data_IF_365007517297
#
_entry.id   IF_365007517297
#
_cell.length_a   1.000
_cell.length_b   1.000
_cell.length_c   1.000
_cell.angle_alpha   90.00
_cell.angle_beta   90.00
_cell.angle_gamma   90.00
#
_symmetry.space_group_name_H-M   'P 1'
#
loop_
_entity.id
_entity.type
_entity.pdbx_description
1 polymer ?
#
# COMPACT_ATOMS: atom_id res chain seq x y z
N UNK A 1 -21.58 2.97 12.63
CA UNK A 1 -20.46 3.26 11.62
C UNK A 1 -20.31 4.76 11.23
N UNK A 2 -20.52 5.48 12.20
CA UNK A 2 -19.57 6.95 12.26
C UNK A 2 -18.92 7.10 13.38
N UNK A 3 -18.59 6.29 14.47
CA UNK A 3 -17.73 5.61 15.41
C UNK A 3 -16.33 4.88 14.77
N UNK A 4 -16.26 4.41 13.55
CA UNK A 4 -15.52 3.45 12.99
C UNK A 4 -14.56 4.46 12.40
N UNK A 5 -15.49 5.13 11.17
CA UNK A 5 -14.85 6.34 10.64
C UNK A 5 -13.51 6.79 11.33
N UNK A 6 -14.08 7.51 12.47
CA UNK A 6 -13.02 8.16 13.26
C UNK A 6 -11.75 7.76 13.96
N UNK A 7 -11.93 6.64 14.42
CA UNK A 7 -11.26 5.56 14.55
C UNK A 7 -10.01 4.88 13.80
N UNK A 8 -10.04 5.03 12.21
CA UNK A 8 -9.63 4.47 10.76
C UNK A 8 -8.71 5.68 10.72
N UNK A 9 -9.11 7.31 10.90
CA UNK A 9 -8.67 8.61 10.61
C UNK A 9 -7.95 8.85 11.48
N UNK A 10 -8.04 8.37 13.36
CA UNK A 10 -6.96 8.46 13.96
C UNK A 10 -5.94 7.34 14.14
N UNK A 11 -5.75 6.33 13.64
CA UNK A 11 -4.83 5.24 13.17
C UNK A 11 -4.02 6.16 11.91
N UNK A 12 -4.35 6.68 10.92
CA UNK A 12 -3.91 6.96 10.11
C UNK A 12 -2.85 8.15 9.83
N UNK A 13 -3.26 8.99 10.80
CA UNK A 13 -2.34 10.18 11.83
C UNK A 13 -1.28 9.67 12.72
N UNK A 14 -1.87 8.63 13.97
CA UNK A 14 -0.97 8.01 14.75
C UNK A 14 0.53 7.27 13.98
N UNK A 15 -0.01 6.59 12.66
CA UNK A 15 0.79 6.33 11.67
C UNK A 15 2.34 7.23 11.13
N UNK A 16 1.66 8.47 10.75
CA UNK A 16 2.29 9.42 10.37
C UNK A 16 3.01 10.12 11.33
N UNK A 17 3.00 9.96 13.26
CA UNK A 17 2.97 10.74 14.46
C UNK A 17 4.31 10.11 14.34
N UNK A 18 4.67 9.01 14.26
CA UNK A 18 5.74 7.82 15.04
C UNK A 18 7.16 8.40 14.66
N UNK A 19 7.16 9.46 13.34
CA UNK A 19 8.61 9.66 12.38
C UNK A 19 8.85 11.23 12.81
N UNK A 20 8.29 11.79 13.78
CA UNK A 20 9.16 13.10 15.10
C UNK A 20 8.65 14.35 14.69
N UNK A 21 7.31 14.45 13.98
CA UNK A 21 6.98 15.98 13.60
C UNK A 21 5.83 16.39 14.34
N UNK A 22 6.55 16.95 15.91
CA UNK A 22 5.25 17.27 16.69
C UNK A 22 4.65 18.21 15.92
N UNK A 23 4.90 19.31 15.48
CA UNK A 23 5.06 21.00 15.20
C UNK A 23 4.03 20.30 13.70
N UNK A 24 4.27 19.89 12.88
CA UNK A 24 3.06 19.30 11.80
C UNK A 24 1.88 19.04 12.33
N UNK A 25 1.87 17.57 13.05
CA UNK A 25 0.81 17.04 13.82
C UNK A 25 -0.35 17.70 14.37
N UNK A 26 0.18 19.13 14.66
CA UNK A 26 -0.85 19.95 15.83
C UNK A 26 -1.83 20.71 14.28
N UNK A 27 -0.93 20.60 12.96
CA UNK A 27 -1.81 21.29 11.85
C UNK A 27 -2.43 20.40 11.17
N UNK A 28 -2.21 19.20 10.99
CA UNK A 28 -2.77 17.83 10.36
C UNK A 28 -3.97 17.86 11.34
N UNK A 29 -3.90 17.80 12.50
CA UNK A 29 -4.88 16.93 13.04
C UNK A 29 -6.44 18.29 13.22
N UNK A 30 -5.87 19.81 12.83
CA UNK A 30 -6.98 20.34 12.91
C UNK A 30 -7.55 20.89 11.34
N UNK A 31 -6.88 20.05 10.39
CA UNK A 31 -7.50 20.07 9.34
C UNK A 31 -8.30 18.41 8.76
N UNK A 32 -7.93 17.81 9.64
CA UNK A 32 -8.58 16.01 9.71
C UNK A 32 -10.78 16.35 10.13
N UNK A 33 -11.15 17.10 10.32
CA UNK A 33 -12.07 17.87 10.58
C UNK A 33 -12.77 17.80 9.37
N UNK A 34 -11.82 19.32 8.33
CA UNK A 34 -12.42 19.78 7.68
C UNK A 34 -12.45 19.11 6.29
N UNK A 35 -11.24 18.16 6.08
CA UNK A 35 -10.99 16.74 5.10
C UNK A 35 -12.38 16.02 5.27
N UNK A 36 -12.46 15.63 6.21
CA UNK A 36 -13.84 14.66 6.71
C UNK A 36 -15.27 15.39 6.79
N UNK A 37 -15.36 16.55 6.32
CA UNK A 37 -16.38 17.15 6.51
C UNK A 37 -17.66 17.01 5.32
N UNK A 38 -17.03 16.60 4.31
CA UNK A 38 -17.65 16.20 2.88
C UNK A 38 -18.36 14.76 3.06
N UNK A 39 -17.32 13.49 3.69
CA UNK A 39 -18.46 12.52 4.34
C UNK A 39 -18.91 12.62 5.15
N UNK A 40 -18.90 13.36 6.20
CA UNK A 40 -19.68 13.46 7.34
C UNK A 40 -21.16 14.06 7.25
N UNK A 41 -21.19 15.16 6.04
CA UNK A 41 -22.07 15.83 5.12
C UNK A 41 -23.30 15.28 4.43
N UNK A 42 -22.62 13.79 3.98
CA UNK A 42 -23.45 12.97 2.92
C UNK A 42 -22.92 13.32 1.84
N UNK A 43 -21.71 14.24 1.79
CA UNK A 43 -21.64 15.38 -0.54
C UNK A 43 -20.45 14.41 -0.73
N UNK A 44 -20.06 13.41 -0.05
CA UNK A 44 -18.92 12.72 -0.49
C UNK A 44 -19.75 10.79 -0.41
N UNK A 45 -19.61 10.42 -2.09
CA UNK A 45 -19.86 8.99 -2.08
C UNK A 45 -19.04 7.68 -1.66
N UNK A 46 -19.75 6.96 -0.89
CA UNK A 46 -18.72 5.96 -0.51
C UNK A 46 -18.17 5.00 -1.63
N UNK A 47 -16.95 4.38 -1.68
CA UNK A 47 -16.63 3.57 -2.95
C UNK A 47 -15.44 2.28 -1.76
N UNK A 48 -15.29 1.14 -2.66
CA UNK A 48 -14.77 0.51 -2.15
C UNK A 48 -13.71 -0.26 -3.16
N UNK A 49 -12.51 -0.60 -3.08
CA UNK A 49 -11.72 -1.65 -3.68
C UNK A 49 -11.38 -2.91 -3.61
N UNK A 50 -10.87 -3.74 -3.98
CA UNK A 50 -10.76 -4.62 -3.80
C UNK A 50 -9.53 -5.52 -4.97
N UNK A 51 -7.94 -5.53 -4.81
CA UNK A 51 -6.92 -5.41 -5.52
C UNK A 51 -6.55 -6.98 -5.24
N UNK A 52 -5.81 -7.91 -5.78
CA UNK A 52 -5.13 -9.06 -6.57
C UNK A 52 -3.86 -8.20 -7.67
N UNK A 53 -2.36 -8.31 -7.08
CA UNK A 53 -1.21 -7.68 -7.64
C UNK A 53 -0.08 -8.84 -7.64
N UNK A 54 0.60 -8.67 -8.44
CA UNK A 54 2.10 -9.27 -8.33
C UNK A 54 3.27 -8.26 -8.76
N UNK A 55 4.03 -8.37 -7.95
CA UNK A 55 5.80 -7.13 -7.51
C UNK A 55 6.31 -8.37 -7.85
N UNK A 56 7.15 -7.88 -8.97
CA UNK A 56 8.60 -8.42 -9.29
C UNK A 56 9.80 -7.33 -8.34
N UNK A 57 10.21 -7.96 -7.41
CA UNK A 57 11.43 -7.03 -7.07
C UNK A 57 12.89 -6.79 -8.26
N UNK A 58 13.07 -5.32 -7.79
CA UNK A 58 14.29 -5.22 -8.72
C UNK A 58 15.35 -4.09 -7.94
N UNK A 59 16.42 -4.25 -8.12
CA UNK A 59 17.57 -3.52 -7.59
C UNK A 59 18.45 -5.09 -7.01
N UNK A 60 19.27 -4.88 -5.91
CA UNK A 60 19.59 -5.92 -5.09
C UNK A 60 19.63 -7.14 -4.71
N UNK A 61 18.43 -6.30 -4.04
CA UNK A 61 17.61 -7.43 -2.79
C UNK A 61 15.96 -7.72 -3.54
N UNK A 62 16.42 -8.50 -4.27
CA UNK A 62 15.35 -8.94 -5.01
C UNK A 62 14.20 -9.84 -4.53
N UNK A 63 12.88 -9.30 -3.88
CA UNK A 63 11.70 -10.15 -3.18
C UNK A 63 10.69 -10.00 -4.14
N UNK A 64 10.29 -10.56 -4.63
CA UNK A 64 8.70 -10.66 -5.33
C UNK A 64 7.65 -11.20 -4.41
N UNK A 65 6.70 -10.44 -4.55
CA UNK A 65 5.27 -10.80 -4.06
C UNK A 65 4.01 -10.53 -4.85
N UNK A 66 2.90 -11.42 -4.06
CA UNK A 66 1.68 -11.77 -4.51
C UNK A 66 1.05 -10.81 -3.29
N UNK A 67 0.18 -9.88 -3.38
CA UNK A 67 -0.72 -8.84 -2.49
C UNK A 67 -2.27 -9.10 -3.28
N UNK A 68 -2.94 -9.01 -1.94
CA UNK A 68 -4.49 -9.05 -1.91
C UNK A 68 -4.71 -7.70 -1.15
N UNK A 69 -5.13 -6.53 -1.71
CA UNK A 69 -5.51 -5.41 -0.39
C UNK A 69 -6.86 -5.43 -0.91
N UNK A 70 -7.37 -4.49 0.03
CA UNK A 70 -8.97 -3.54 0.13
C UNK A 70 -8.72 -2.42 0.28
N UNK A 71 -9.68 -1.62 0.17
CA UNK A 71 -9.24 -0.22 0.35
C UNK A 71 -11.01 0.18 0.15
N UNK A 72 -10.92 1.50 1.53
CA UNK A 72 -12.38 1.22 1.59
C UNK A 72 -12.35 3.38 2.17
N UNK A 73 -13.21 4.03 1.84
CA UNK A 73 -13.43 5.41 1.38
C UNK A 73 -14.25 5.66 0.91
N UNK A 74 -13.67 7.07 0.46
CA UNK A 74 -15.00 8.41 -0.32
C UNK A 74 -14.44 8.90 -1.13
N UNK A 75 -15.71 9.04 -2.19
CA UNK A 75 -15.19 10.02 -3.57
C UNK A 75 -14.97 11.57 -2.73
N UNK A 76 -14.50 12.27 -3.16
CA UNK A 76 -14.94 13.32 -2.99
C UNK A 76 -15.21 14.96 -4.11
N UNK A 77 -14.83 14.07 -4.93
CA UNK A 77 -15.19 14.44 -6.64
C UNK A 77 -15.38 13.72 -7.26
N UNK A 78 -15.37 13.73 -8.65
CA UNK A 78 -15.60 12.60 -9.96
C UNK A 78 -14.29 11.99 -9.81
N UNK A 79 -13.16 13.40 -10.17
CA UNK A 79 -11.68 12.66 -9.75
C UNK A 79 -10.91 12.63 -8.57
N UNK A 80 -11.39 12.45 -7.59
CA UNK A 80 -10.57 12.48 -6.40
C UNK A 80 -10.95 11.59 -5.29
N UNK A 81 -10.52 10.62 -4.69
CA UNK A 81 -10.94 9.30 -3.97
C UNK A 81 -9.80 9.53 -2.98
N UNK A 82 -10.49 9.62 -1.88
CA UNK A 82 -9.37 8.86 -0.57
C UNK A 82 -9.78 7.77 0.11
N UNK A 83 -9.33 7.20 0.84
CA UNK A 83 -9.37 5.68 1.40
C UNK A 83 -8.32 5.44 2.44
N UNK A 84 -8.56 4.45 3.35
CA UNK A 84 -7.81 3.58 4.23
C UNK A 84 -7.40 1.63 3.80
N UNK A 85 -7.01 1.69 3.42
CA UNK A 85 -6.84 0.28 3.19
C UNK A 85 -5.54 -0.70 4.05
N UNK A 86 -6.00 -2.20 3.73
CA UNK A 86 -5.32 -3.14 3.84
C UNK A 86 -5.09 -4.34 2.91
N UNK A 87 -4.13 -5.07 3.53
CA UNK A 87 -3.97 -6.25 2.86
C UNK A 87 -3.19 -7.36 3.17
N UNK A 88 -2.46 -8.55 2.58
CA UNK A 88 -1.87 -9.73 2.66
C UNK A 88 -1.17 -9.62 1.44
N UNK A 89 0.22 -9.94 1.89
CA UNK A 89 1.11 -9.77 1.01
C UNK A 89 1.94 -10.92 1.37
N UNK A 90 2.19 -12.02 0.13
CA UNK A 90 3.61 -13.26 0.23
C UNK A 90 4.40 -12.97 -0.75
N UNK A 91 5.56 -12.42 0.00
CA UNK A 91 6.60 -12.26 -0.61
C UNK A 91 7.77 -13.27 -0.38
N UNK A 92 8.58 -13.71 -1.14
CA UNK A 92 9.72 -14.71 -1.57
C UNK A 92 10.73 -13.59 -1.85
N UNK A 93 11.40 -14.18 -1.05
CA UNK A 93 12.92 -13.91 -1.19
C UNK A 93 14.07 -14.80 -1.58
N UNK A 94 14.68 -14.74 -2.11
CA UNK A 94 15.72 -15.49 -2.58
C UNK A 94 17.36 -15.13 -2.02
N UNK A 95 17.89 -15.72 -1.05
CA UNK A 95 19.43 -16.06 -0.31
C UNK A 95 20.05 -16.92 -0.86
N UNK A 96 21.26 -16.83 -0.63
CA UNK A 96 22.86 -18.02 -0.29
C UNK A 96 22.59 -18.24 0.79
N UNK A 97 22.32 -19.80 0.84
CA UNK A 97 22.40 -20.38 2.32
C UNK A 97 24.26 -20.81 2.56
N UNK A 98 25.13 -20.81 2.83
CA UNK A 98 26.24 -21.14 3.49
C UNK A 98 26.06 -21.99 4.53
N UNK A 99 26.28 -23.51 3.83
CA UNK A 99 26.26 -24.47 4.38
C UNK A 99 27.73 -24.89 4.98
N UNK A 100 27.77 -24.37 6.34
CA UNK A 100 29.45 -25.02 6.66
C UNK A 100 29.80 -26.09 6.11
N UNK A 101 30.38 -26.21 4.74
CA UNK A 101 31.35 -27.36 4.75
C UNK A 101 30.84 -27.78 3.13
N UNK A 102 29.78 -27.29 2.78
CA UNK A 102 29.02 -27.54 1.92
C UNK A 102 28.94 -26.45 -0.18
N UNK A 103 28.50 -26.49 -0.85
CA UNK A 103 28.68 -25.98 -1.92
C UNK A 103 27.86 -25.03 -1.76
N UNK A 104 27.33 -23.56 -1.75
CA UNK A 104 26.06 -22.40 -1.47
C UNK A 104 25.43 -23.04 -2.13
N UNK A 105 24.44 -23.22 -1.65
CA UNK A 105 22.92 -23.39 -2.16
C UNK A 105 21.97 -22.36 -2.53
N UNK A 106 20.98 -22.21 -3.32
CA UNK A 106 20.19 -21.02 -2.92
C UNK A 106 18.65 -21.62 -2.70
N UNK A 107 18.21 -20.86 -1.90
CA UNK A 107 17.38 -21.22 -1.05
C UNK A 107 15.88 -19.65 -1.40
N UNK A 108 14.76 -20.11 -1.18
CA UNK A 108 13.67 -19.38 -1.55
C UNK A 108 12.81 -19.23 0.12
N UNK A 109 12.88 -18.02 0.59
CA UNK A 109 11.82 -18.18 1.95
C UNK A 109 11.21 -17.48 1.51
N UNK A 110 10.31 -17.60 2.28
CA UNK A 110 8.46 -17.00 1.97
C UNK A 110 7.93 -16.29 3.55
N UNK A 111 7.81 -15.31 3.39
CA UNK A 111 7.06 -14.19 4.60
C UNK A 111 6.05 -13.59 4.42
N UNK A 112 5.24 -13.18 5.39
CA UNK A 112 3.96 -13.08 5.36
C UNK A 112 3.91 -11.35 5.67
N UNK A 113 3.80 -10.38 4.95
CA UNK A 113 3.58 -9.15 5.25
C UNK A 113 2.07 -8.25 5.25
N UNK A 114 2.08 -7.79 6.13
CA UNK A 114 0.76 -6.50 6.04
C UNK A 114 0.95 -5.43 5.83
N UNK A 115 0.46 -4.96 4.62
CA UNK A 115 0.19 -3.52 4.25
C UNK A 115 -0.79 -2.70 5.25
N UNK A 116 -0.75 -1.51 5.70
CA UNK A 116 -2.01 -0.62 6.24
C UNK A 116 -1.26 0.71 5.51
N UNK A 117 -2.49 1.45 4.49
CA UNK A 117 -1.79 3.08 3.98
C UNK A 117 -3.49 3.12 3.93
N UNK A 118 -2.69 4.74 3.84
CA UNK A 118 -3.97 5.54 3.12
C UNK A 118 -3.63 5.83 1.60
N UNK A 119 -4.82 5.86 1.03
CA UNK A 119 -4.98 5.57 -0.59
C UNK A 119 -5.21 6.95 -0.58
N UNK A 120 -4.50 7.43 -1.95
CA UNK A 120 -5.49 8.47 -2.94
C UNK A 120 -5.28 8.63 -4.31
N UNK A 121 -6.29 8.32 -4.83
CA UNK A 121 -6.69 8.30 -6.46
C UNK A 121 -6.78 9.52 -7.38
N UNK A 122 -6.48 9.73 -7.99
CA UNK A 122 -6.70 10.39 -8.86
C UNK A 122 -7.29 9.94 -10.37
N UNK A 123 -8.67 10.27 -10.85
CA UNK A 123 -9.07 9.76 -11.93
C UNK A 123 -9.00 10.53 -12.83
N UNK A 124 -8.59 10.38 -14.03
CA UNK A 124 -8.42 11.66 -15.48
C UNK A 124 -9.22 11.21 -16.20
N UNK A 125 -10.38 12.03 -16.63
CA UNK A 125 -11.65 11.65 -17.75
C UNK A 125 -12.64 11.37 -17.54
N UNK A 126 -13.38 10.91 -18.45
CA UNK A 126 -15.10 10.88 -18.11
C UNK A 126 -15.34 9.50 -16.67
N UNK A 127 -15.63 9.36 -15.40
CA UNK A 127 -16.22 7.93 -15.13
C UNK A 127 -17.36 6.91 -15.85
N UNK A 128 -17.63 7.61 -17.09
CA UNK A 128 -18.70 6.29 -17.65
C UNK A 128 -18.49 5.77 -18.77
N UNK A 129 -17.07 6.44 -19.18
CA UNK A 129 -15.86 5.72 -20.04
C UNK A 129 -14.83 5.42 -19.49
N UNK A 130 -14.09 4.11 -20.11
CA UNK A 130 -12.36 3.90 -20.07
C UNK A 130 -11.90 5.58 -19.87
N UNK A 131 -11.24 5.33 -18.22
CA UNK A 131 -10.49 6.32 -17.65
C UNK A 131 -9.12 6.37 -17.33
N UNK A 132 -8.22 7.22 -17.74
CA UNK A 132 -6.96 6.91 -16.77
C UNK A 132 -6.84 7.38 -14.67
N UNK A 133 -6.20 6.42 -14.40
CA UNK A 133 -5.89 7.05 -12.73
C UNK A 133 -5.21 6.98 -12.33
N UNK A 134 -4.24 7.71 -11.17
CA UNK A 134 -2.92 7.81 -10.74
C UNK A 134 -3.40 7.38 -9.28
N UNK A 135 -2.83 6.52 -8.44
CA UNK A 135 -2.77 6.23 -7.12
C UNK A 135 -1.73 6.33 -6.27
N UNK A 136 -1.90 6.47 -5.42
CA UNK A 136 -0.84 6.56 -4.22
C UNK A 136 -1.47 6.16 -3.12
N UNK A 137 -0.50 5.06 -2.47
CA UNK A 137 -0.41 4.06 -1.20
C UNK A 137 1.01 4.60 -0.29
N UNK A 138 0.23 5.43 0.63
CA UNK A 138 1.07 5.43 1.36
C UNK A 138 0.80 5.03 3.39
N UNK A 139 1.37 4.30 3.55
CA UNK A 139 1.60 3.92 5.06
C UNK A 139 3.00 2.87 5.78
N UNK A 140 2.41 1.84 6.65
CA UNK A 140 3.55 0.88 6.93
C UNK A 140 2.98 -0.23 6.35
N UNK A 141 3.75 -0.91 6.76
CA UNK A 141 3.93 -3.13 6.23
C UNK A 141 4.47 -3.29 7.48
N UNK A 142 4.18 -4.29 8.12
CA UNK A 142 4.29 -5.18 8.75
C UNK A 142 4.80 -6.90 8.55
N UNK A 143 6.38 -7.26 8.89
CA UNK A 143 6.61 -8.66 8.98
C UNK A 143 5.84 -9.35 9.72
N UNK A 144 5.15 -10.28 9.47
CA UNK A 144 4.54 -11.42 10.46
C UNK A 144 4.50 -12.97 10.49
N UNK A 145 4.72 -13.56 11.62
CA UNK A 145 5.55 -14.79 11.85
C UNK A 145 6.26 -14.81 11.62
N UNK A 146 7.39 -14.17 11.34
CA UNK A 146 8.64 -13.73 10.81
C UNK A 146 9.37 -13.23 12.19
N UNK A 147 10.86 -13.69 12.95
CA UNK A 147 11.74 -12.96 13.44
C UNK A 147 12.02 -11.43 12.68
N UNK A 148 12.78 -12.22 11.23
CA UNK A 148 13.78 -12.04 10.22
C UNK A 148 13.52 -11.85 8.73
N UNK A 149 13.54 -11.12 7.77
CA UNK A 149 13.15 -11.30 6.83
C UNK A 149 15.01 -11.14 5.84
N UNK A 150 15.31 -12.96 5.06
CA UNK A 150 16.68 -12.89 4.59
C UNK A 150 16.81 -12.23 3.25
N UNK A 151 18.07 -11.81 2.81
CA UNK A 151 17.71 -11.38 1.51
C UNK A 151 19.02 -11.81 1.06
N UNK A 152 19.15 -11.29 -0.01
CA UNK A 152 20.52 -12.04 -0.68
C UNK A 152 21.37 -11.39 -0.60
N UNK A 153 21.82 -10.22 0.02
CA UNK A 153 22.82 -9.40 1.01
C UNK A 153 22.45 -9.51 2.53
N UNK A 154 22.17 -10.38 3.05
CA UNK A 154 21.80 -10.51 4.36
C UNK A 154 20.55 -10.50 4.78
N UNK A 155 20.13 -10.25 6.33
CA UNK A 155 18.43 -10.33 6.49
C UNK A 155 18.54 -8.80 7.72
N UNK A 156 17.34 -8.62 7.37
CA UNK A 156 16.76 -7.61 7.85
C UNK A 156 16.18 -7.52 9.33
N UNK A 157 16.08 -7.47 10.36
CA UNK A 157 15.22 -7.89 11.47
C UNK A 157 14.28 -6.90 11.89
N UNK A 158 14.28 -6.02 11.14
CA UNK A 158 12.69 -4.83 11.51
C UNK A 158 11.83 -5.52 11.27
N UNK A 159 10.53 -5.39 11.74
CA UNK A 159 9.24 -6.36 11.29
C UNK A 159 8.51 -5.18 10.24
N UNK A 160 9.00 -3.44 10.77
CA UNK A 160 8.31 -2.32 10.37
C UNK A 160 8.51 -2.06 9.39
N UNK A 161 8.31 -1.41 8.08
CA UNK A 161 8.47 -1.45 6.70
C UNK A 161 7.78 0.14 6.49
N UNK A 162 8.25 1.04 6.50
CA UNK A 162 7.83 2.45 5.59
C UNK A 162 6.91 1.91 4.26
N UNK A 163 5.85 1.91 3.77
CA UNK A 163 5.35 1.26 2.84
C UNK A 163 5.03 2.77 1.58
N UNK A 164 5.54 2.60 0.30
CA UNK A 164 4.98 3.38 -0.62
C UNK A 164 4.47 2.59 -2.39
N UNK A 165 3.68 3.12 -2.47
CA UNK A 165 3.40 2.35 -3.68
C UNK A 165 2.18 3.26 -4.71
N UNK A 166 3.02 3.70 -6.07
CA UNK A 166 1.98 4.51 -6.74
C UNK A 166 2.23 3.86 -7.30
N UNK A 167 0.40 3.71 -8.70
CA UNK A 167 0.38 2.96 -9.54
C UNK A 167 -0.34 4.16 -10.26
N UNK A 168 -0.45 3.99 -11.64
CA UNK A 168 -0.83 4.37 -12.73
C UNK A 168 -1.87 3.07 -14.08
N UNK A 169 -2.66 3.32 -14.29
CA UNK A 169 -3.59 2.83 -14.93
C UNK A 169 -5.10 3.32 -15.46
N UNK A 170 -5.84 1.99 -15.88
CA UNK A 170 -6.66 2.36 -16.52
C UNK A 170 -7.80 1.86 -15.99
N UNK A 171 -9.23 2.54 -16.25
CA UNK A 171 -10.49 2.07 -15.00
C UNK A 171 -11.07 1.72 -16.37
N UNK A 172 -11.89 1.11 -16.06
CA UNK A 172 -13.24 0.32 -17.43
C UNK A 172 -14.36 0.34 -16.31
N UNK A 173 -15.03 1.11 -16.93
CA UNK A 173 -16.57 0.70 -15.85
C UNK A 173 -17.27 -0.44 -16.53
N UNK A 174 -17.75 -0.77 -15.63
CA UNK A 174 -18.38 -1.97 -16.00
C UNK A 174 -20.17 -2.19 -16.55
N UNK A 175 -20.36 -0.68 -16.50
CA UNK A 175 -21.69 -0.55 -17.75
C UNK A 175 -21.47 1.16 -17.88
N UNK A 176 -22.14 1.29 -18.83
CA UNK A 176 -22.17 2.70 -19.04
C UNK A 176 -23.16 3.43 -18.41
N UNK A 177 -24.05 2.52 -18.06
CA UNK A 177 -25.38 2.56 -17.26
C UNK A 177 -25.27 2.83 -15.34
N UNK A 178 -24.06 1.83 -15.06
CA UNK A 178 -23.75 1.89 -13.66
C UNK A 178 -22.18 2.62 -13.29
N UNK A 179 -22.05 3.44 -13.72
CA UNK A 179 -20.69 4.13 -13.58
C UNK A 179 -19.92 3.51 -12.30
N UNK A 180 -20.39 2.90 -11.23
CA UNK A 180 -20.09 3.05 -9.77
C UNK A 180 -19.05 2.03 -9.75
N UNK A 181 -19.19 0.99 -10.39
CA UNK A 181 -18.57 -0.61 -10.62
C UNK A 181 -17.54 -0.01 -11.76
N UNK A 182 -16.34 -0.89 -11.45
CA UNK A 182 -15.54 -0.81 -12.19
C UNK A 182 -14.46 -1.92 -12.36
N UNK A 183 -13.77 -2.04 -12.89
CA UNK A 183 -12.57 -2.91 -13.53
C UNK A 183 -10.94 -1.84 -13.46
N UNK A 184 -10.41 -1.70 -12.71
CA UNK A 184 -8.90 -1.46 -12.87
C UNK A 184 -7.99 -2.04 -13.09
N UNK A 185 -6.78 -1.61 -14.19
CA UNK A 185 -5.75 -2.50 -14.26
C UNK A 185 -4.63 -1.39 -14.46
N UNK A 186 -3.98 -1.63 -13.58
CA UNK A 186 -2.20 -0.72 -13.52
C UNK A 186 -1.40 -1.26 -12.90
N UNK A 187 -0.27 -0.68 -13.27
CA UNK A 187 1.24 -0.64 -13.79
C UNK A 187 1.80 0.17 -12.12
N UNK A 188 2.44 -0.34 -10.97
CA UNK A 188 2.57 0.03 -9.81
C UNK A 188 4.44 0.05 -9.63
N UNK A 189 4.68 0.79 -8.94
CA UNK A 189 5.77 0.83 -8.14
C UNK A 189 6.08 0.48 -6.59
N UNK A 190 6.53 -0.58 -6.31
CA UNK A 190 6.62 -0.11 -4.68
C UNK A 190 7.92 -0.36 -4.29
N UNK A 191 7.61 0.33 -2.89
CA UNK A 191 8.98 0.59 -1.92
C UNK A 191 8.86 0.67 -0.81
N UNK A 192 9.13 -0.44 -0.21
CA UNK A 192 9.13 -1.09 1.32
C UNK A 192 10.36 -0.81 2.35
N UNK A 193 10.84 0.43 2.50
CA UNK A 193 11.59 0.68 3.61
C UNK A 193 11.53 0.27 5.37
N UNK A 194 12.63 -0.52 5.29
CA UNK A 194 13.05 -0.67 7.01
C UNK A 194 14.44 0.04 7.48
N UNK A 195 14.78 0.09 8.34
CA UNK A 195 15.88 0.36 9.14
C UNK A 195 16.57 -0.91 9.96
N UNK A 196 17.78 -1.29 9.59
CA UNK A 196 18.75 -2.28 10.26
C UNK A 196 19.38 -1.87 11.40
N UNK A 197 18.35 -2.73 12.60
CA UNK A 197 18.91 -2.26 13.75
C UNK A 197 20.49 -2.50 14.30
N UNK A 198 21.17 -3.24 13.71
CA UNK A 198 22.37 -2.86 13.84
C UNK A 198 23.08 -2.24 13.10
N UNK A 199 23.43 -1.96 12.14
CA UNK A 199 23.84 -1.27 11.20
C UNK A 199 23.86 0.06 11.13
N UNK A 200 22.58 0.92 11.79
CA UNK A 200 22.41 2.60 11.01
C UNK A 200 21.86 2.93 9.54
N UNK A 201 21.74 1.58 8.99
CA UNK A 201 21.51 1.52 7.26
C UNK A 201 19.97 0.97 7.36
N UNK A 202 19.58 2.04 6.17
CA UNK A 202 17.83 1.91 5.49
C UNK A 202 18.74 0.81 4.51
N UNK A 203 17.83 -0.33 4.35
CA UNK A 203 17.24 -1.56 3.19
C UNK A 203 15.76 -0.92 2.77
N UNK A 204 16.22 -0.67 1.40
CA UNK A 204 15.02 -0.18 0.73
C UNK A 204 14.69 -1.82 -0.39
N UNK A 205 13.88 -2.46 -0.49
CA UNK A 205 12.81 -3.18 -1.72
C UNK A 205 12.01 -2.33 -2.30
N UNK A 206 12.87 -2.32 -3.49
CA UNK A 206 11.79 -1.74 -4.62
C UNK A 206 11.48 -2.72 -5.35
N UNK A 207 9.97 -2.48 -5.82
CA UNK A 207 9.98 -3.46 -7.18
C UNK A 207 8.51 -2.87 -8.04
N UNK A 208 8.68 -3.98 -9.31
CA UNK A 208 7.60 -2.71 -10.44
C UNK A 208 6.35 -4.19 -10.40
N UNK A 209 5.17 -3.52 -10.20
CA UNK A 209 3.96 -4.56 -9.49
C UNK A 209 2.87 -4.29 -11.35
N UNK A 210 2.00 -5.26 -11.16
CA UNK A 210 1.12 -5.53 -11.90
C UNK A 210 -0.51 -5.77 -11.58
N UNK A 211 -1.23 -5.13 -11.41
CA UNK A 211 -2.23 -5.04 -10.33
C UNK A 211 -3.64 -5.47 -11.64
N UNK A 212 -4.90 -6.28 -10.92
CA UNK A 212 -6.39 -6.01 -10.99
C UNK A 212 -6.80 -5.38 -10.38
N UNK A 213 -8.14 -4.34 -10.05
CA UNK A 213 -9.09 -4.38 -9.28
C UNK A 213 -10.05 -4.07 -9.74
N UNK A 214 -11.42 -4.66 -8.44
CA UNK A 214 -12.49 -4.31 -8.38
C UNK A 214 -13.12 -3.13 -7.74
N UNK A 215 -14.03 -2.50 -8.68
CA UNK A 215 -14.09 -1.23 -7.63
C UNK A 215 -16.06 -1.00 -7.48
N UNK A 216 -16.24 -0.66 -6.38
CA UNK A 216 -17.95 -0.56 -6.01
C UNK A 216 -18.20 0.39 -5.77
#
# INVERSE_FOLDING_TARGET
MKKILGCAALAAVSLLASQGASAQIYEITNQIPQLLQPALSGSASYKGFVEASYVQGVGNDKVNSLELTTTQGFNYSNWFFMGVGAGANVAFSRHWDDILGGYPSRETSTYAIVPLYTDFRFNIGNTSAPSFFVDMRVGCAFLVGSDEMELANGYVTNKEYFYFRPTIGVRIPASSKSPKQAINIGLSYQLLTARMGYYDRNITLNGLGAGISFEW
#
